data_IF_585440391038
#
_entry.id   IF_585440391038
#
_cell.length_a   1.000
_cell.length_b   1.000
_cell.length_c   1.000
_cell.angle_alpha   90.00
_cell.angle_beta   90.00
_cell.angle_gamma   90.00
#
_symmetry.space_group_name_H-M   'P 1'
#
loop_
_entity.id
_entity.type
_entity.pdbx_description
1 polymer ?
#
# COMPACT_ATOMS: atom_id res chain seq x y z
N UNK A 1 -11.27 37.47 11.51
CA UNK A 1 -9.78 37.48 10.78
C UNK A 1 -9.44 36.09 11.28
N UNK A 2 -9.52 34.75 10.38
CA UNK A 2 -9.14 33.55 10.62
C UNK A 2 -8.90 33.11 9.33
N UNK A 3 -7.49 33.25 8.93
CA UNK A 3 -6.76 33.14 7.87
C UNK A 3 -6.41 31.86 8.19
N UNK A 4 -7.48 31.01 7.09
CA UNK A 4 -6.96 29.28 7.05
C UNK A 4 -6.44 29.59 6.06
N UNK A 5 -4.57 28.98 6.40
CA UNK A 5 -3.31 28.73 6.24
C UNK A 5 -4.06 27.32 5.06
N UNK A 6 -4.45 27.52 3.61
CA UNK A 6 -3.84 26.69 2.49
C UNK A 6 -2.40 26.82 2.60
N UNK A 7 -1.58 25.62 3.73
CA UNK A 7 -0.45 25.59 3.40
C UNK A 7 -0.58 23.85 3.19
N UNK A 8 -0.05 23.34 1.83
CA UNK A 8 -0.52 21.82 0.94
C UNK A 8 0.41 21.42 2.16
N UNK A 9 -0.41 20.38 2.84
CA UNK A 9 0.21 19.52 3.35
C UNK A 9 1.54 18.49 2.91
N UNK A 10 2.78 18.36 3.53
CA UNK A 10 3.61 17.56 2.93
C UNK A 10 4.14 17.91 1.62
N UNK A 11 4.51 19.22 1.27
CA UNK A 11 5.31 20.29 0.46
C UNK A 11 6.52 18.92 0.49
N UNK A 12 6.84 18.52 -1.28
CA UNK A 12 8.20 17.56 -1.29
C UNK A 12 8.19 16.31 -1.38
N UNK A 13 6.84 16.04 -0.19
CA UNK A 13 6.42 14.24 0.09
C UNK A 13 5.70 14.15 -1.47
N UNK A 14 6.53 12.89 -2.42
CA UNK A 14 5.78 11.87 -3.40
C UNK A 14 5.71 10.10 -2.12
N UNK A 15 4.90 9.56 -3.31
CA UNK A 15 4.93 8.55 -3.24
C UNK A 15 6.62 7.70 -3.58
N UNK A 16 6.77 8.23 -4.20
CA UNK A 16 8.11 7.82 -5.13
C UNK A 16 9.57 7.83 -3.92
N UNK A 17 8.98 8.32 -2.30
CA UNK A 17 9.76 8.42 -1.58
C UNK A 17 10.17 7.71 -0.81
N UNK A 18 8.97 6.69 -0.66
CA UNK A 18 9.11 5.69 0.26
C UNK A 18 9.22 4.12 -0.40
N UNK A 19 9.39 3.38 0.53
CA UNK A 19 8.95 1.92 0.16
C UNK A 19 7.95 1.26 -0.56
N UNK A 20 7.70 0.93 -1.37
CA UNK A 20 6.20 0.24 -1.93
C UNK A 20 6.07 -1.24 -2.08
N UNK A 21 5.27 -1.77 -0.91
CA UNK A 21 4.67 -3.05 -1.24
C UNK A 21 3.92 -3.48 -1.88
N UNK A 22 3.89 -3.68 -2.75
CA UNK A 22 2.84 -4.18 -3.95
C UNK A 22 2.74 -5.93 -3.45
N UNK A 23 1.15 -6.26 -3.66
CA UNK A 23 0.48 -7.01 -3.70
C UNK A 23 -0.32 -7.52 -4.41
N UNK A 24 -0.99 -9.12 -4.78
CA UNK A 24 -2.09 -9.32 -5.57
C UNK A 24 -2.85 -9.40 -4.25
N UNK A 25 -4.33 -9.15 -4.37
CA UNK A 25 -5.37 -9.23 -3.19
C UNK A 25 -6.82 -9.74 -3.39
N UNK A 26 -7.20 -10.35 -2.56
CA UNK A 26 -9.07 -10.79 -3.26
C UNK A 26 -9.70 -9.71 -3.06
N UNK A 27 -10.27 -9.14 -4.14
CA UNK A 27 -11.20 -8.06 -3.35
C UNK A 27 -12.51 -8.12 -3.15
N UNK A 28 -13.49 -7.32 -2.26
CA UNK A 28 -14.29 -7.49 -2.39
C UNK A 28 -15.72 -8.17 -2.66
N UNK A 29 -15.49 -8.09 -4.37
CA UNK A 29 -16.55 -9.03 -5.51
C UNK A 29 -15.93 -10.42 -5.41
N UNK A 30 -14.75 -10.59 -5.07
CA UNK A 30 -13.88 -12.21 -5.05
C UNK A 30 -13.11 -12.17 -6.26
N UNK A 31 -12.98 -10.97 -7.24
CA UNK A 31 -11.91 -11.53 -7.75
C UNK A 31 -10.63 -10.62 -7.23
N UNK A 32 -9.47 -10.69 -7.95
CA UNK A 32 -8.14 -10.16 -7.07
C UNK A 32 -7.62 -8.64 -7.65
N UNK A 33 -7.03 -8.15 -7.63
CA UNK A 33 -6.95 -6.29 -7.40
C UNK A 33 -5.46 -6.34 -7.07
N UNK A 34 -4.91 -5.21 -7.63
CA UNK A 34 -3.37 -4.70 -6.91
C UNK A 34 -3.40 -3.88 -5.68
N UNK A 35 -2.78 -4.50 -4.94
CA UNK A 35 -2.30 -3.77 -3.41
C UNK A 35 -0.92 -2.92 -3.50
N UNK A 36 -1.00 -1.61 -3.54
CA UNK A 36 -0.03 -0.72 -3.22
C UNK A 36 0.01 -0.35 -1.85
N UNK A 37 1.42 -1.13 -0.52
CA UNK A 37 0.72 -0.46 0.92
C UNK A 37 2.61 0.53 0.94
N UNK A 38 2.42 1.81 1.53
CA UNK A 38 3.82 2.21 1.76
C UNK A 38 4.30 1.74 3.42
N UNK A 39 5.44 1.42 2.94
CA UNK A 39 6.07 0.39 3.91
C UNK A 39 6.26 1.38 5.75
N UNK A 40 6.76 3.02 5.20
CA UNK A 40 7.02 3.61 6.46
C UNK A 40 5.83 3.98 7.00
N UNK A 41 4.54 3.93 6.63
CA UNK A 41 3.61 4.57 6.72
C UNK A 41 2.28 3.89 6.64
N UNK A 42 2.07 3.23 8.46
CA UNK A 42 1.26 2.15 8.32
C UNK A 42 -0.42 2.78 7.90
N UNK A 43 -1.07 1.98 7.48
CA UNK A 43 -2.55 2.19 7.28
C UNK A 43 -2.75 3.23 5.72
N UNK A 44 -1.43 3.22 5.17
CA UNK A 44 -1.24 4.26 3.79
C UNK A 44 -1.23 3.33 2.77
N UNK A 45 -2.61 2.52 2.14
CA UNK A 45 -3.27 1.88 0.81
C UNK A 45 -3.58 2.28 0.03
N UNK A 46 -2.93 2.11 -1.25
CA UNK A 46 -3.99 2.16 -2.73
C UNK A 46 -4.17 0.68 -3.03
N UNK A 47 -5.51 1.19 -4.23
CA UNK A 47 -6.37 -0.75 -4.58
C UNK A 47 -6.36 -0.32 -6.01
N UNK A 48 -6.39 -0.94 -7.09
CA UNK A 48 -6.79 -1.21 -8.35
C UNK A 48 -6.50 -2.27 -9.40
N UNK A 49 -7.37 -2.09 -10.28
CA UNK A 49 -7.21 -3.50 -11.23
C UNK A 49 -5.84 -3.97 -11.58
N UNK A 50 -5.05 -2.97 -11.91
CA UNK A 50 -3.92 -2.62 -12.48
C UNK A 50 -2.53 -1.41 -11.24
N UNK A 51 -1.44 -2.17 -11.71
CA UNK A 51 -0.51 -1.10 -10.66
C UNK A 51 -0.54 0.28 -11.03
N UNK A 52 -0.86 0.58 -12.86
CA UNK A 52 -0.98 1.84 -12.78
C UNK A 52 -2.45 2.38 -12.05
N UNK A 53 -3.16 2.07 -11.96
CA UNK A 53 -4.69 2.45 -11.26
C UNK A 53 -4.12 2.27 -9.75
N UNK A 54 -3.44 1.37 -8.90
CA UNK A 54 -2.91 1.50 -7.77
C UNK A 54 -2.16 2.32 -7.46
N UNK A 55 -1.26 2.80 -8.03
CA UNK A 55 -0.41 3.97 -8.11
C UNK A 55 -0.98 5.26 -8.22
N UNK A 56 -2.28 5.45 -8.83
CA UNK A 56 -2.81 6.88 -9.21
C UNK A 56 -3.60 6.86 -7.56
N UNK A 57 -4.24 6.06 -7.02
CA UNK A 57 -5.04 6.24 -5.51
C UNK A 57 -4.20 6.34 -4.55
N UNK A 58 -2.65 6.19 -4.89
CA UNK A 58 -1.15 6.19 -3.57
C UNK A 58 -1.38 7.95 -3.35
N UNK A 59 -1.10 9.06 -3.91
CA UNK A 59 -1.07 10.19 -3.87
C UNK A 59 -2.46 10.09 -2.56
N UNK A 60 -3.25 10.21 -2.86
CA UNK A 60 -4.28 10.58 -2.65
C UNK A 60 -4.12 10.24 -1.05
N UNK A 61 -4.02 8.67 -1.13
CA UNK A 61 -3.78 8.09 0.28
C UNK A 61 -2.67 8.48 1.41
N UNK A 62 -1.63 8.97 0.41
CA UNK A 62 -0.87 9.56 1.02
C UNK A 62 -0.84 11.28 2.05
N UNK A 63 -1.81 11.98 1.21
CA UNK A 63 -2.31 13.19 1.46
C UNK A 63 -2.96 12.96 2.45
N UNK A 64 -4.35 11.91 2.52
CA UNK A 64 -5.18 11.50 3.68
C UNK A 64 -4.35 11.14 5.10
N UNK A 65 -3.41 10.45 4.51
CA UNK A 65 -2.53 9.75 6.02
C UNK A 65 -1.63 11.16 6.59
N UNK A 66 -1.14 12.34 5.62
CA UNK A 66 -0.50 13.60 6.43
C UNK A 66 -1.33 14.03 6.63
N UNK A 67 -2.59 14.01 6.44
CA UNK A 67 -3.75 15.06 7.34
C UNK A 67 -4.34 14.62 8.39
N UNK A 68 -4.28 13.09 8.65
CA UNK A 68 -5.02 12.15 9.80
C UNK A 68 -3.75 12.36 11.14
N UNK A 69 -2.38 11.87 10.65
CA UNK A 69 -0.90 11.62 11.72
C UNK A 69 -0.07 13.07 11.49
N UNK A 70 -0.18 14.21 10.51
CA UNK A 70 0.42 15.25 10.73
C UNK A 70 1.77 15.33 9.93
N UNK A 71 2.45 16.23 9.62
CA UNK A 71 3.88 16.04 9.28
C UNK A 71 4.86 15.67 9.77
N UNK A 72 4.82 15.65 11.23
CA UNK A 72 6.01 15.27 11.93
C UNK A 72 6.56 13.59 12.42
N UNK A 73 5.30 12.95 11.86
CA UNK A 73 5.42 11.82 11.93
C UNK A 73 5.74 11.44 10.45
N UNK A 74 6.67 11.57 9.89
CA UNK A 74 6.96 11.67 8.40
C UNK A 74 8.56 11.26 8.61
N UNK A 75 8.78 10.00 7.66
CA UNK A 75 10.32 9.63 7.81
C UNK A 75 11.16 10.79 6.94
N UNK A 76 12.60 10.80 7.52
CA UNK A 76 13.14 11.28 6.21
C UNK A 76 13.19 10.94 5.32
N UNK A 77 13.13 11.81 3.70
CA UNK A 77 12.90 11.46 2.36
C UNK A 77 14.26 10.75 2.30
N UNK A 78 14.40 9.50 1.95
CA UNK A 78 15.18 8.65 1.17
C UNK A 78 15.18 8.36 -0.15
N UNK A 79 16.16 8.49 -1.12
CA UNK A 79 16.01 8.99 -2.64
C UNK A 79 16.43 7.29 -2.99
N UNK A 80 15.36 6.51 -3.91
CA UNK A 80 14.76 5.61 -3.84
C UNK A 80 13.91 4.55 -3.47
N UNK A 81 12.69 4.70 -4.94
CA UNK A 81 11.91 4.12 -4.54
C UNK A 81 12.42 2.50 -4.22
N UNK A 82 12.61 1.74 -3.01
CA UNK A 82 12.50 0.18 -3.19
C UNK A 82 10.87 -0.41 -4.09
N UNK A 83 10.86 -1.24 -4.96
CA UNK A 83 9.68 -1.35 -4.97
C UNK A 83 9.69 -3.53 -4.31
N UNK A 84 9.08 -3.51 -3.72
CA UNK A 84 9.01 -4.97 -3.22
C UNK A 84 7.93 -5.87 -3.51
N UNK A 85 7.89 -6.94 -4.75
CA UNK A 85 6.92 -7.11 -5.45
C UNK A 85 7.01 -8.38 -4.32
N UNK A 86 6.12 -8.35 -4.13
CA UNK A 86 5.55 -9.86 -3.22
C UNK A 86 4.86 -10.82 -4.33
N UNK A 87 4.99 -12.13 -4.44
CA UNK A 87 4.49 -13.55 -5.04
C UNK A 87 3.17 -13.16 -5.02
N UNK A 88 2.11 -14.21 -5.73
CA UNK A 88 1.02 -13.42 -6.19
C UNK A 88 0.74 -15.02 -4.26
N UNK A 89 -0.49 -14.55 -4.27
CA UNK A 89 -1.29 -15.01 -3.28
C UNK A 89 -1.23 -16.81 -3.63
N UNK A 90 -1.41 -17.39 -2.86
CA UNK A 90 -1.70 -18.65 -2.96
C UNK A 90 -2.39 -19.10 -3.73
N UNK A 91 -2.48 -20.07 -5.01
CA UNK A 91 -3.85 -20.08 -5.66
C UNK A 91 -4.79 -21.49 -4.76
N UNK A 92 -6.06 -21.50 -4.88
CA UNK A 92 -6.99 -22.48 -4.23
C UNK A 92 -6.23 -24.18 -4.20
N UNK A 93 -5.45 -24.25 -5.13
CA UNK A 93 -5.21 -25.61 -5.71
C UNK A 93 -3.56 -25.91 -4.44
N UNK A 94 -3.02 -24.57 -4.67
CA UNK A 94 -2.18 -24.62 -3.92
C UNK A 94 -2.53 -25.00 -1.75
N UNK A 95 -3.62 -24.21 -1.78
CA UNK A 95 -3.99 -23.90 -0.48
C UNK A 95 -4.58 -25.65 0.04
N UNK A 96 -5.46 -26.08 -0.83
CA UNK A 96 -6.25 -27.19 -1.10
C UNK A 96 -4.84 -28.58 -0.38
N UNK A 97 -3.89 -28.33 -1.03
CA UNK A 97 -2.64 -29.43 -1.29
C UNK A 97 -1.94 -28.94 0.40
N UNK A 98 -1.58 -27.63 0.49
CA UNK A 98 -0.91 -27.32 1.99
C UNK A 98 -1.64 -27.96 3.20
N UNK A 99 -3.02 -27.65 3.08
CA UNK A 99 -4.14 -28.28 4.13
C UNK A 99 -4.19 -30.03 3.90
N UNK A 100 -4.01 -30.71 2.86
CA UNK A 100 -4.05 -32.02 2.59
C UNK A 100 -2.36 -33.14 3.23
N UNK A 101 -1.37 -32.08 2.92
CA UNK A 101 -0.32 -32.42 3.52
C UNK A 101 0.05 -32.14 5.59
N UNK A 102 -0.49 -30.83 5.27
CA UNK A 102 -0.37 -30.64 6.96
C UNK A 102 -1.50 -31.83 8.04
N UNK A 103 -2.68 -32.14 7.33
CA UNK A 103 -3.64 -33.30 8.00
C UNK A 103 -2.57 -34.73 7.79
N UNK A 104 -1.36 -35.25 7.12
CA UNK A 104 -0.86 -36.38 6.82
C UNK A 104 0.42 -36.05 8.39
N UNK A 105 0.66 -34.71 8.94
CA UNK A 105 1.14 -35.03 10.17
C UNK A 105 1.26 -34.97 11.58
N UNK A 106 -0.46 -34.91 11.48
CA UNK A 106 -1.41 -34.97 13.03
C UNK A 106 -1.46 -36.74 12.91
#
# INVERSE_FOLDING_TARGET
MLNSTNQPFGEGYKPENFRWRVRRVSNWMGSQEMMIELDELEGCVSFGDTLREAKKGLKESLFLWIRHHGEQQLPDIRSGAHLIILDSPMTDEEFEYINTELKKLD
#
